data_IF_396667982358
#
_entry.id   IF_396667982358
#
_cell.length_a   1.000
_cell.length_b   1.000
_cell.length_c   1.000
_cell.angle_alpha   90.00
_cell.angle_beta   90.00
_cell.angle_gamma   90.00
#
_symmetry.space_group_name_H-M   'P 1'
#
loop_
_entity.id
_entity.type
_entity.pdbx_description
1 polymer ?
#
# COMPACT_ATOMS: atom_id res chain seq x y z
N UNK A 1 37.49 15.70 34.09
CA UNK A 1 35.85 16.03 33.91
C UNK A 1 35.93 16.41 32.39
N UNK A 2 36.08 15.69 31.13
CA UNK A 2 36.60 16.32 29.96
C UNK A 2 35.05 16.79 29.66
N UNK A 3 35.04 18.21 28.97
CA UNK A 3 34.04 19.13 28.62
C UNK A 3 33.53 18.54 27.38
N UNK A 4 32.19 18.16 27.46
CA UNK A 4 31.56 17.76 26.25
C UNK A 4 31.73 18.73 25.37
N UNK A 5 32.06 18.89 24.00
CA UNK A 5 31.91 19.55 22.77
C UNK A 5 30.97 19.91 22.44
N UNK A 6 30.22 20.28 23.09
CA UNK A 6 28.35 20.71 22.00
C UNK A 6 29.00 21.05 20.73
N UNK A 7 29.48 21.01 19.75
CA UNK A 7 29.60 21.08 18.45
C UNK A 7 30.28 19.85 18.01
N UNK A 8 31.02 19.40 18.40
CA UNK A 8 31.31 17.64 18.19
C UNK A 8 30.22 16.75 18.61
N UNK A 9 29.03 17.15 19.85
CA UNK A 9 27.81 16.58 19.94
C UNK A 9 26.88 16.76 18.87
N UNK A 10 26.43 18.03 18.21
CA UNK A 10 25.89 18.29 17.57
C UNK A 10 26.32 17.81 16.23
N UNK A 11 27.69 18.00 15.64
CA UNK A 11 27.70 17.24 14.52
C UNK A 11 27.50 15.65 14.35
N UNK A 12 28.19 14.98 15.34
CA UNK A 12 27.71 13.73 15.15
C UNK A 12 26.04 13.45 15.39
N UNK A 13 25.05 14.49 15.74
CA UNK A 13 23.55 14.19 15.74
C UNK A 13 23.16 14.44 14.24
N UNK A 14 23.93 15.44 13.62
CA UNK A 14 23.74 15.49 12.38
C UNK A 14 23.71 14.54 10.95
N UNK A 15 25.04 14.40 11.63
CA UNK A 15 25.58 12.97 10.65
C UNK A 15 24.85 11.72 11.20
N UNK A 16 24.69 11.29 12.07
CA UNK A 16 23.35 10.21 12.53
C UNK A 16 21.71 10.58 12.23
N UNK A 17 21.55 11.72 12.04
CA UNK A 17 20.01 11.86 11.16
C UNK A 17 20.27 11.92 9.65
N UNK A 18 21.42 12.15 8.60
CA UNK A 18 21.52 11.90 7.83
C UNK A 18 21.71 10.57 7.05
N UNK A 19 22.49 9.48 8.31
CA UNK A 19 22.41 8.37 8.08
C UNK A 19 20.93 7.84 8.32
N UNK A 20 20.19 8.14 9.27
CA UNK A 20 18.99 7.49 9.14
C UNK A 20 18.17 7.70 7.97
N UNK A 21 17.87 9.03 7.61
CA UNK A 21 17.30 9.31 5.88
C UNK A 21 17.59 8.62 4.72
N UNK A 22 19.21 8.41 4.66
CA UNK A 22 19.26 7.64 4.05
C UNK A 22 19.30 6.18 4.07
N UNK A 23 19.45 5.60 5.37
CA UNK A 23 19.01 4.03 5.62
C UNK A 23 17.35 3.94 5.46
N UNK A 24 16.15 4.75 5.43
CA UNK A 24 15.34 5.09 5.33
C UNK A 24 14.62 5.41 3.75
N UNK A 25 15.36 5.68 2.88
CA UNK A 25 15.53 5.80 1.49
C UNK A 25 15.94 4.59 0.98
N UNK A 26 17.19 3.68 1.01
CA UNK A 26 17.30 2.54 1.34
C UNK A 26 16.19 1.62 1.37
N UNK A 27 15.30 1.86 2.05
CA UNK A 27 14.51 0.64 2.74
C UNK A 27 13.84 0.87 1.80
N UNK A 28 12.85 2.08 1.50
CA UNK A 28 12.32 2.43 0.31
C UNK A 28 12.06 1.85 -1.21
N UNK A 29 13.54 2.12 -1.71
CA UNK A 29 14.48 1.50 -2.69
C UNK A 29 13.88 0.07 -2.87
N UNK A 30 14.37 -0.41 -1.72
CA UNK A 30 14.48 -2.02 -1.72
C UNK A 30 13.53 -2.89 -1.82
N UNK A 31 12.65 -1.87 -0.95
CA UNK A 31 10.77 -2.37 -0.97
C UNK A 31 10.29 -2.07 -2.20
N UNK A 32 10.22 -1.21 -2.95
CA UNK A 32 10.24 -1.04 -4.38
C UNK A 32 10.64 -1.87 -5.14
N UNK A 33 11.96 -2.43 -5.15
CA UNK A 33 12.79 -3.27 -6.11
C UNK A 33 11.52 -4.90 -6.36
N UNK A 34 11.91 -4.70 -4.71
CA UNK A 34 11.06 -6.32 -4.49
C UNK A 34 9.72 -6.24 -4.77
N UNK A 35 8.93 -5.08 -5.03
CA UNK A 35 7.58 -5.31 -5.28
C UNK A 35 8.48 -5.38 -7.03
N UNK A 36 8.83 -4.89 -7.75
CA UNK A 36 9.07 -4.64 -9.06
C UNK A 36 9.51 -6.17 -9.62
N UNK A 37 10.57 -7.41 -8.63
CA UNK A 37 10.72 -8.40 -8.67
C UNK A 37 9.61 -8.96 -8.29
N UNK A 38 8.41 -9.03 -7.35
CA UNK A 38 7.49 -9.88 -7.06
C UNK A 38 6.38 -9.54 -8.13
N UNK A 39 6.48 -8.13 -9.46
CA UNK A 39 5.93 -7.99 -9.94
C UNK A 39 6.16 -8.75 -11.45
N UNK A 40 7.32 -9.27 -11.79
CA UNK A 40 7.96 -10.18 -13.18
C UNK A 40 8.27 -10.93 -13.00
N UNK A 41 8.56 -11.44 -11.23
CA UNK A 41 8.24 -13.04 -10.67
C UNK A 41 6.77 -13.53 -11.22
N UNK A 42 5.99 -12.90 -10.73
CA UNK A 42 4.10 -13.06 -10.53
C UNK A 42 4.22 -13.33 -12.09
N UNK A 43 4.37 -11.90 -13.02
CA UNK A 43 4.16 -12.66 -14.49
C UNK A 43 4.74 -13.75 -15.00
N UNK A 44 5.62 -14.45 -14.33
CA UNK A 44 6.51 -15.35 -15.36
C UNK A 44 6.49 -16.98 -14.13
N UNK A 45 5.93 -17.13 -13.68
CA UNK A 45 5.81 -18.07 -12.87
C UNK A 45 4.90 -18.61 -11.69
N UNK A 46 4.07 -17.59 -11.43
CA UNK A 46 3.01 -18.44 -10.42
C UNK A 46 1.55 -17.47 -10.78
N UNK A 47 0.17 -18.06 -10.42
CA UNK A 47 -0.94 -17.73 -10.87
C UNK A 47 -1.08 -16.36 -10.46
N UNK A 48 -1.75 -15.21 -11.19
CA UNK A 48 -1.58 -13.67 -11.27
C UNK A 48 -2.78 -13.68 -10.01
N UNK A 49 -3.45 -14.77 -9.13
CA UNK A 49 -4.64 -14.32 -8.33
C UNK A 49 -3.21 -14.72 -6.52
N UNK A 50 -2.52 -15.64 -6.71
CA UNK A 50 -1.64 -15.71 -5.93
C UNK A 50 -0.73 -14.55 -5.30
N UNK A 51 -0.57 -14.05 -6.36
CA UNK A 51 0.10 -12.77 -6.16
C UNK A 51 -0.27 -11.56 -5.75
N UNK A 52 -1.71 -11.45 -6.18
CA UNK A 52 -2.78 -10.46 -5.61
C UNK A 52 -3.11 -10.82 -4.06
N UNK A 53 -3.21 -12.40 -3.41
CA UNK A 53 -3.31 -12.65 -2.28
C UNK A 53 -2.30 -12.84 -1.56
N UNK A 54 -1.14 -12.75 -1.89
CA UNK A 54 0.29 -12.59 -1.18
C UNK A 54 0.74 -10.75 -0.94
N UNK A 55 0.31 -9.67 -2.13
CA UNK A 55 0.08 -8.62 -1.66
C UNK A 55 -1.09 -8.22 -0.66
N UNK A 56 -1.99 -8.38 -0.61
CA UNK A 56 -3.18 -8.65 0.39
C UNK A 56 -2.80 -8.96 1.36
N UNK A 57 -2.06 -10.06 1.82
CA UNK A 57 -1.20 -10.49 3.05
C UNK A 57 -0.44 -9.88 3.75
N UNK A 58 -0.07 -9.75 2.83
CA UNK A 58 1.14 -8.12 3.47
C UNK A 58 0.89 -7.08 3.55
N UNK A 59 -0.19 -6.50 2.69
CA UNK A 59 -0.75 -4.95 3.20
C UNK A 59 -0.86 -5.43 4.79
N UNK A 60 -1.99 -5.95 5.16
CA UNK A 60 -2.44 -6.45 6.11
C UNK A 60 -1.37 -6.55 7.57
N UNK A 61 -0.53 -7.02 7.31
CA UNK A 61 0.75 -7.40 8.34
C UNK A 61 1.58 -5.78 8.47
N UNK A 62 1.41 -5.20 7.18
CA UNK A 62 2.18 -3.58 7.60
C UNK A 62 1.02 -1.94 8.77
N UNK A 63 -0.10 -2.82 8.50
CA UNK A 63 -0.72 -2.09 8.82
C UNK A 63 -0.86 -2.38 10.64
N UNK A 64 -0.53 -1.10 11.19
CA UNK A 64 -0.28 -0.77 12.65
C UNK A 64 1.48 -0.95 12.86
N UNK A 65 2.08 -1.30 11.90
CA UNK A 65 3.93 -0.91 11.91
C UNK A 65 3.95 0.39 11.17
N UNK A 66 5.21 1.45 12.47
CA UNK A 66 5.62 2.50 11.65
C UNK A 66 5.77 2.87 10.61
N UNK A 67 5.63 3.65 9.79
CA UNK A 67 5.25 3.43 8.30
C UNK A 67 4.72 3.04 7.17
N UNK A 68 3.96 2.15 8.05
CA UNK A 68 3.61 0.48 7.49
C UNK A 68 2.61 1.16 6.61
N UNK A 69 1.55 1.90 6.77
CA UNK A 69 0.25 2.46 5.88
C UNK A 69 0.71 2.70 4.51
N UNK A 70 2.00 3.46 4.34
CA UNK A 70 2.38 3.76 2.78
C UNK A 70 2.86 2.54 2.26
N UNK A 71 3.32 1.39 2.90
CA UNK A 71 3.82 0.63 2.25
C UNK A 71 2.41 -0.47 1.95
N UNK A 72 1.43 -0.28 2.84
CA UNK A 72 0.02 -1.35 2.86
C UNK A 72 -0.65 -0.85 1.36
N UNK A 73 -0.97 0.66 1.08
CA UNK A 73 -1.60 1.19 0.25
C UNK A 73 -0.42 1.04 -1.06
N UNK A 74 0.46 1.03 -0.92
CA UNK A 74 1.43 0.33 -2.49
C UNK A 74 1.08 -0.64 -2.97
N UNK A 75 0.89 -1.68 -1.71
CA UNK A 75 0.75 -3.40 -1.97
C UNK A 75 -0.74 -3.20 -2.67
N UNK A 76 -2.08 -2.95 -2.19
CA UNK A 76 -3.30 -2.57 -1.64
C UNK A 76 -3.39 -2.53 -3.30
N UNK A 77 -2.95 -1.40 -4.13
CA UNK A 77 -2.70 -0.64 -5.55
C UNK A 77 -2.69 -1.50 -6.32
N UNK A 78 -1.11 -2.16 -6.45
CA UNK A 78 -0.61 -3.47 -6.86
C UNK A 78 -1.50 -4.41 -7.26
N UNK A 79 -2.19 -5.03 -6.07
CA UNK A 79 -2.95 -6.02 -6.13
C UNK A 79 -4.22 -5.70 -7.00
N UNK A 80 -4.62 -4.46 -6.92
CA UNK A 80 -5.72 -4.13 -7.23
C UNK A 80 -5.70 -4.23 -8.86
N UNK A 81 -4.58 -3.61 -9.82
CA UNK A 81 -4.11 -3.67 -10.58
C UNK A 81 -4.26 -5.24 -11.09
N UNK A 82 -3.61 -6.17 -10.63
CA UNK A 82 -3.52 -7.69 -10.93
C UNK A 82 -5.03 -8.23 -11.30
N UNK A 83 -6.03 -8.01 -10.19
CA UNK A 83 -7.10 -8.41 -10.00
C UNK A 83 -8.24 -8.15 -11.06
N UNK A 84 -7.80 -6.63 -11.21
CA UNK A 84 -8.45 -5.76 -12.14
C UNK A 84 -8.54 -6.22 -13.73
N UNK A 85 -7.40 -6.45 -14.04
CA UNK A 85 -6.97 -7.04 -15.41
C UNK A 85 -7.54 -8.72 -15.60
N UNK A 86 -8.08 -9.53 -14.45
CA UNK A 86 -7.96 -11.32 -14.65
C UNK A 86 -9.00 -11.46 -14.17
N UNK A 87 -9.92 -10.55 -13.56
CA UNK A 87 -11.49 -10.57 -13.06
C UNK A 87 -12.02 -10.04 -12.81
N UNK A 88 -13.58 -10.33 -13.06
CA UNK A 88 -14.40 -8.86 -13.11
C UNK A 88 -14.83 -8.18 -11.71
N UNK A 89 -15.30 -6.94 -12.08
CA UNK A 89 -15.10 -5.65 -11.24
C UNK A 89 -15.55 -6.11 -9.45
N UNK A 90 -16.77 -6.65 -9.39
CA UNK A 90 -17.29 -7.73 -8.32
C UNK A 90 -16.66 -8.69 -7.65
N UNK A 91 -15.16 -8.95 -8.53
CA UNK A 91 -14.45 -9.72 -7.41
C UNK A 91 -14.29 -9.63 -5.58
N UNK A 92 -14.16 -10.78 -5.30
CA UNK A 92 -14.07 -10.33 -3.65
C UNK A 92 -12.85 -10.22 -3.54
N UNK A 93 -11.93 -10.23 -4.10
CA UNK A 93 -10.55 -9.22 -3.94
C UNK A 93 -10.63 -8.19 -4.01
N UNK A 94 -11.32 -7.40 -5.41
CA UNK A 94 -11.81 -5.88 -5.26
C UNK A 94 -12.34 -5.40 -4.18
N UNK A 95 -13.46 -6.44 -3.87
CA UNK A 95 -13.86 -5.48 -2.55
C UNK A 95 -12.80 -5.75 -1.41
N UNK A 96 -12.28 -6.62 -0.98
CA UNK A 96 -11.22 -6.68 0.22
C UNK A 96 -10.52 -5.80 0.02
N UNK A 97 -9.79 -5.24 -1.31
CA UNK A 97 -8.73 -4.46 -1.58
C UNK A 97 -9.59 -2.91 -1.47
N UNK A 98 -10.70 -2.79 -1.83
CA UNK A 98 -11.15 -1.37 -1.39
C UNK A 98 -11.65 -1.42 0.47
N UNK A 99 -12.05 -2.10 1.18
CA UNK A 99 -12.00 -2.20 2.62
C UNK A 99 -10.59 -1.70 3.16
N UNK A 100 -9.45 -2.36 2.47
CA UNK A 100 -8.36 -2.49 3.11
C UNK A 100 -7.71 -0.81 2.81
N UNK A 101 -7.83 -0.31 1.84
CA UNK A 101 -7.90 0.74 1.23
C UNK A 101 -8.57 2.07 1.59
N UNK A 102 -9.49 1.56 2.10
CA UNK A 102 -10.61 2.65 3.00
C UNK A 102 -9.82 3.14 4.50
N UNK A 103 -9.72 1.71 4.83
CA UNK A 103 -8.56 1.50 5.92
C UNK A 103 -7.80 2.35 6.14
N UNK A 104 -6.34 1.75 5.41
CA UNK A 104 -5.10 2.63 4.79
C UNK A 104 -5.44 4.28 5.06
N UNK A 105 -6.21 4.98 3.76
CA UNK A 105 -6.29 6.41 3.77
C UNK A 105 -6.87 6.70 5.00
N UNK A 106 -7.68 6.09 5.90
CA UNK A 106 -8.51 6.98 7.26
C UNK A 106 -7.04 7.08 7.81
N UNK A 107 -6.55 6.34 8.27
CA UNK A 107 -5.29 6.33 8.78
C UNK A 107 -4.25 7.47 8.86
N UNK A 108 -3.94 7.40 7.26
CA UNK A 108 -2.63 8.28 6.83
C UNK A 108 -3.98 9.69 6.86
N UNK A 109 -4.87 10.20 7.42
CA UNK A 109 -5.69 11.52 7.48
C UNK A 109 -6.22 11.97 6.09
N UNK A 110 -6.70 10.89 4.78
CA UNK A 110 -6.91 10.60 3.68
C UNK A 110 -8.42 10.37 3.73
N UNK A 111 -9.04 11.20 4.55
CA UNK A 111 -10.69 10.78 4.69
C UNK A 111 -10.93 10.82 3.04
N UNK A 112 -11.16 12.03 2.53
CA UNK A 112 -12.04 12.06 1.19
C UNK A 112 -11.62 10.53 0.29
N UNK A 113 -10.42 10.15 -0.07
CA UNK A 113 -9.62 8.80 -0.58
C UNK A 113 -10.78 8.07 0.29
N UNK A 114 -10.59 7.70 1.63
CA UNK A 114 -11.44 6.64 2.38
C UNK A 114 -12.87 6.58 2.27
N UNK A 115 -13.48 7.62 2.25
CA UNK A 115 -14.82 7.67 1.46
C UNK A 115 -15.41 6.82 0.47
N UNK A 116 -14.45 7.38 -0.45
CA UNK A 116 -14.63 6.72 -1.61
C UNK A 116 -14.72 5.41 -1.72
N UNK A 117 -13.33 4.56 -1.20
CA UNK A 117 -12.92 3.15 -1.28
C UNK A 117 -14.15 2.52 -0.59
N UNK A 118 -14.47 3.09 0.91
CA UNK A 118 -15.62 2.26 1.96
C UNK A 118 -17.02 2.15 0.81
N UNK A 119 -17.19 3.53 0.17
CA UNK A 119 -18.35 3.54 -0.69
C UNK A 119 -18.15 2.64 -1.67
N UNK A 120 -17.21 2.40 -2.49
CA UNK A 120 -17.13 1.30 -3.58
C UNK A 120 -17.11 -0.11 -3.18
N UNK A 121 -16.55 -0.38 -1.74
CA UNK A 121 -16.29 -1.54 -1.24
C UNK A 121 -18.04 -2.21 -1.16
N UNK A 122 -18.85 -1.17 -0.37
CA UNK A 122 -19.70 -1.63 -0.26
C UNK A 122 -20.99 -1.59 -0.79
N UNK A 123 -20.91 -0.77 -2.17
CA UNK A 123 -21.42 -0.89 -3.40
C UNK A 123 -21.42 -2.13 -3.97
N UNK A 124 -20.25 -2.67 -4.08
CA UNK A 124 -19.81 -4.06 -4.66
C UNK A 124 -20.89 -5.33 -3.37
N UNK A 125 -20.35 -4.93 -2.45
CA UNK A 125 -20.69 -5.89 -1.78
C UNK A 125 -23.04 -5.91 -1.73
N UNK A 126 -23.00 -4.97 -1.83
CA UNK A 126 -24.85 -4.88 -2.05
C UNK A 126 -25.05 -5.25 -2.79
N UNK A 127 -24.54 -4.42 -3.95
CA UNK A 127 -24.93 -5.08 -5.61
C UNK A 127 -24.21 -4.98 -6.70
N UNK A 128 -23.60 -6.67 -6.47
CA UNK A 128 -22.89 -6.91 -7.56
C UNK A 128 -22.67 -7.07 -9.24
N UNK A 129 -23.89 -6.29 -9.19
CA UNK A 129 -23.98 -6.27 -10.60
C UNK A 129 -23.37 -4.68 -11.05
N UNK A 130 -22.67 -5.05 -12.46
CA UNK A 130 -22.44 -3.86 -13.24
C UNK A 130 -22.95 -2.40 -13.73
N UNK A 131 -22.74 -1.51 -12.60
CA UNK A 131 -23.71 0.00 -12.59
C UNK A 131 -23.30 0.23 -13.84
N UNK A 132 -24.18 -0.27 -14.55
CA UNK A 132 -24.50 0.64 -16.10
C UNK A 132 -24.93 1.83 -15.94
N UNK A 133 -24.59 2.71 -15.88
CA UNK A 133 -24.40 4.31 -15.90
C UNK A 133 -24.76 4.80 -16.90
N UNK A 134 -26.34 4.30 -17.30
CA UNK A 134 -27.15 4.74 -17.94
C UNK A 134 -27.19 6.26 -18.18
N UNK A 135 -25.77 6.47 -18.81
CA UNK A 135 -26.56 8.38 -19.35
C UNK A 135 -27.80 8.65 -20.07
N UNK A 136 -28.19 9.26 -19.44
CA UNK A 136 -29.54 9.85 -19.46
C UNK A 136 -29.70 10.40 -20.94
N UNK A 137 -30.19 10.42 -21.51
CA UNK A 137 -31.02 10.87 -22.99
C UNK A 137 -32.31 11.37 -22.13
#
# INVERSE_FOLDING_TARGET
>A
MEKLNLKDAVAFGNSAFTRLDRAEALYEELVERLYALGEDVANRIESPERVADALIKAAKAQVGRRNGFRLAEKALTTAYRIVAKIAPADNARIITIYKLLGHVCCRQGKHREAMKYNALALVLQVNPQPISIRSGQ
#
